data_IF_335469089385
#
_entry.id   IF_335469089385
#
_cell.length_a   1.000
_cell.length_b   1.000
_cell.length_c   1.000
_cell.angle_alpha   90.00
_cell.angle_beta   90.00
_cell.angle_gamma   90.00
#
_symmetry.space_group_name_H-M   'P 1'
#
loop_
_entity.id
_entity.type
_entity.pdbx_description
1 polymer ?
#
# COMPACT_ATOMS: atom_id res chain seq x y z
N UNK A 1 1.91 26.30 -30.01
CA UNK A 1 0.80 26.32 -28.61
C UNK A 1 1.30 26.22 -27.15
N UNK A 2 1.48 27.44 -26.62
CA UNK A 2 2.01 27.28 -25.13
C UNK A 2 0.44 26.98 -24.43
N UNK A 3 1.04 25.55 -23.22
CA UNK A 3 0.06 25.65 -22.46
C UNK A 3 -0.08 26.85 -21.15
N UNK A 4 -1.61 26.79 -21.21
CA UNK A 4 -1.64 28.46 -20.28
C UNK A 4 -2.00 27.01 -19.13
N UNK A 5 -0.77 27.37 -18.07
CA UNK A 5 -0.64 27.23 -16.58
C UNK A 5 0.09 27.98 -15.40
N UNK A 6 0.53 28.83 -16.48
CA UNK A 6 1.90 29.36 -15.47
C UNK A 6 1.59 30.22 -14.22
N UNK A 7 0.09 30.47 -13.37
CA UNK A 7 -0.17 31.39 -12.61
C UNK A 7 -0.64 30.93 -10.87
N UNK A 8 -0.11 29.37 -11.08
CA UNK A 8 0.05 28.96 -9.51
C UNK A 8 1.46 28.77 -9.15
N UNK A 9 2.22 30.24 -8.39
CA UNK A 9 3.42 29.87 -8.15
C UNK A 9 3.26 29.65 -6.36
N UNK A 10 3.55 28.44 -6.14
CA UNK A 10 4.28 27.59 -5.13
C UNK A 10 4.78 26.55 -5.81
N UNK A 11 6.14 26.67 -5.88
CA UNK A 11 7.32 25.65 -6.54
C UNK A 11 7.13 24.21 -5.53
N UNK A 12 5.84 23.57 -5.82
CA UNK A 12 6.50 21.43 -6.01
C UNK A 12 7.92 21.89 -6.51
N UNK A 13 8.96 21.02 -6.30
CA UNK A 13 9.79 20.98 -7.57
C UNK A 13 9.15 19.95 -8.77
N UNK A 14 9.29 20.10 -10.20
CA UNK A 14 8.56 19.53 -10.71
C UNK A 14 8.64 17.92 -10.70
N UNK A 15 7.92 16.93 -10.81
CA UNK A 15 7.76 15.68 -10.75
C UNK A 15 9.46 15.09 -10.98
N UNK A 16 9.84 15.83 -11.73
CA UNK A 16 11.61 15.76 -12.27
C UNK A 16 12.54 16.42 -11.99
N UNK A 17 12.55 17.26 -10.79
CA UNK A 17 13.41 18.27 -10.64
C UNK A 17 14.68 17.60 -10.06
N UNK A 18 15.42 18.43 -10.43
CA UNK A 18 17.17 17.37 -9.57
C UNK A 18 17.26 16.85 -8.52
N UNK A 19 16.33 17.85 -7.25
CA UNK A 19 16.17 17.54 -5.82
C UNK A 19 15.67 16.03 -5.78
N UNK A 20 14.37 16.35 -6.52
CA UNK A 20 13.67 15.08 -6.28
C UNK A 20 14.54 13.62 -6.76
N UNK A 21 15.20 13.73 -7.63
CA UNK A 21 15.77 12.55 -8.66
C UNK A 21 16.75 12.43 -7.68
N UNK A 22 17.57 13.43 -6.93
CA UNK A 22 19.04 13.28 -6.08
C UNK A 22 18.03 12.56 -4.99
N UNK A 23 17.32 12.97 -4.15
CA UNK A 23 16.76 12.53 -3.46
C UNK A 23 16.29 10.81 -3.37
N UNK A 24 15.37 10.46 -4.33
CA UNK A 24 15.21 8.73 -5.09
C UNK A 24 16.71 8.09 -4.81
N UNK A 25 17.41 8.87 -6.16
CA UNK A 25 18.54 7.77 -5.94
C UNK A 25 19.46 7.58 -5.14
N UNK A 26 19.51 8.56 -3.74
CA UNK A 26 19.81 8.60 -2.64
C UNK A 26 19.35 7.45 -1.95
N UNK A 27 18.02 7.39 -1.68
CA UNK A 27 17.24 6.14 -1.35
C UNK A 27 17.58 4.90 -1.98
N UNK A 28 17.09 4.67 -3.33
CA UNK A 28 18.25 3.84 -4.20
C UNK A 28 19.32 3.05 -3.45
N UNK A 29 20.08 4.15 -3.76
CA UNK A 29 21.61 3.72 -2.80
C UNK A 29 21.49 3.32 -1.89
N UNK A 30 20.89 3.78 -0.78
CA UNK A 30 20.79 2.83 1.12
C UNK A 30 20.25 1.52 0.55
N UNK A 31 19.28 1.84 0.04
CA UNK A 31 18.77 0.10 0.12
C UNK A 31 19.83 -0.92 -0.95
N UNK A 32 20.23 -0.15 -1.91
CA UNK A 32 21.11 -1.26 -2.20
C UNK A 32 22.67 -1.75 -1.71
N UNK A 33 22.98 -1.19 -0.86
CA UNK A 33 23.90 -1.32 -0.05
C UNK A 33 23.55 -2.55 0.81
N UNK A 34 22.33 -3.12 0.70
CA UNK A 34 22.23 -4.07 1.54
C UNK A 34 21.79 -5.27 0.82
N UNK A 35 22.86 -6.09 0.83
CA UNK A 35 23.06 -7.24 -0.31
C UNK A 35 21.83 -7.90 -0.39
N UNK A 36 20.84 -8.45 0.60
CA UNK A 36 19.85 -9.62 0.88
C UNK A 36 18.61 -8.39 0.35
N UNK A 37 18.74 -7.57 -0.26
CA UNK A 37 17.50 -7.04 -0.08
C UNK A 37 17.29 -6.44 -1.26
N UNK A 38 15.98 -6.34 -2.67
CA UNK A 38 15.69 -6.26 -3.47
C UNK A 38 15.15 -5.11 -3.30
N UNK A 39 15.64 -3.74 -3.97
CA UNK A 39 14.35 -2.81 -3.90
C UNK A 39 14.02 -2.40 -4.65
N UNK A 40 12.46 -2.57 -4.99
CA UNK A 40 11.66 -1.96 -6.04
C UNK A 40 10.57 -0.99 -5.72
N UNK A 41 10.30 0.43 -6.78
CA UNK A 41 9.45 1.49 -6.42
C UNK A 41 8.16 0.91 -7.02
N UNK A 42 6.83 0.99 -6.19
CA UNK A 42 5.88 1.21 -6.52
C UNK A 42 5.66 2.44 -7.36
N UNK A 43 4.92 2.50 -9.00
CA UNK A 43 4.66 3.92 -9.61
C UNK A 43 2.83 3.63 -9.47
N UNK A 44 2.24 4.50 -8.78
CA UNK A 44 0.78 4.66 -9.22
C UNK A 44 0.45 6.05 -9.67
N UNK A 45 -0.56 5.71 -9.83
CA UNK A 45 -1.56 6.77 -10.22
C UNK A 45 -3.22 7.09 -9.59
N UNK A 46 -3.74 7.91 -8.55
CA UNK A 46 -4.07 8.26 -7.69
C UNK A 46 -5.75 7.93 -8.35
N UNK A 47 -5.91 8.64 -9.95
CA UNK A 47 -7.12 8.66 -10.64
C UNK A 47 -7.88 9.63 -9.84
N UNK A 48 -9.39 9.00 -9.57
CA UNK A 48 -10.19 10.07 -9.01
C UNK A 48 -10.27 10.05 -7.88
N UNK A 49 -9.39 9.65 -7.16
CA UNK A 49 -9.26 9.28 -5.38
C UNK A 49 -7.73 10.70 -5.11
N UNK A 50 -7.43 11.29 -6.67
CA UNK A 50 -6.63 12.12 -6.38
C UNK A 50 -6.96 13.71 -5.79
N UNK A 51 -6.81 13.98 -4.38
CA UNK A 51 -7.16 15.15 -3.99
C UNK A 51 -7.08 16.42 -4.36
N UNK A 52 -8.46 17.68 -4.79
CA UNK A 52 -8.64 18.60 -5.37
C UNK A 52 -7.51 19.65 -5.37
N UNK A 53 -6.70 19.24 -4.53
CA UNK A 53 -5.34 20.02 -3.77
C UNK A 53 -3.95 19.48 -4.87
N UNK A 54 -4.37 18.62 -5.04
CA UNK A 54 -2.80 17.95 -6.32
C UNK A 54 -3.63 18.34 -8.20
N UNK A 55 -4.81 18.06 -7.95
CA UNK A 55 -5.44 18.53 -9.66
C UNK A 55 -7.10 18.59 -9.37
N UNK A 56 -7.56 19.90 -9.76
CA UNK A 56 -8.89 20.43 -9.97
C UNK A 56 -9.84 19.20 -10.86
N UNK A 57 -9.21 18.30 -11.89
CA UNK A 57 -9.53 17.76 -12.64
C UNK A 57 -9.06 16.46 -12.42
N UNK A 58 -9.15 15.24 -11.80
CA UNK A 58 -8.71 13.97 -11.40
C UNK A 58 -8.95 13.42 -13.23
N UNK A 59 -8.17 12.69 -13.45
CA UNK A 59 -9.07 11.66 -14.69
C UNK A 59 -8.69 10.47 -13.95
N UNK A 60 -9.80 9.59 -14.58
CA UNK A 60 -10.27 8.43 -14.23
C UNK A 60 -10.36 7.61 -15.34
N UNK A 61 -10.37 6.00 -15.68
CA UNK A 61 -10.53 5.58 -16.64
C UNK A 61 -12.42 5.08 -17.43
N UNK A 62 -13.09 5.48 -15.92
CA UNK A 62 -14.37 5.78 -16.10
C UNK A 62 -15.38 7.03 -16.43
N UNK A 63 -15.92 7.27 -17.35
CA UNK A 63 -16.77 8.14 -16.94
C UNK A 63 -18.11 7.83 -15.73
N UNK A 64 -18.37 9.29 -15.04
CA UNK A 64 -18.61 9.27 -13.96
C UNK A 64 -20.37 8.35 -14.18
N UNK A 65 -20.50 7.76 -14.90
CA UNK A 65 -22.10 7.11 -15.39
C UNK A 65 -21.98 5.36 -15.38
N UNK A 66 -22.85 5.20 -14.71
CA UNK A 66 -23.41 4.09 -13.87
C UNK A 66 -22.75 2.84 -15.60
N UNK A 67 -21.61 2.10 -15.32
CA UNK A 67 -21.46 1.22 -16.53
C UNK A 67 -22.37 -0.37 -16.00
N UNK A 68 -23.07 -0.98 -16.89
CA UNK A 68 -23.16 -2.49 -17.37
C UNK A 68 -22.25 -3.50 -16.97
N UNK A 69 -23.10 -4.33 -16.64
CA UNK A 69 -21.56 -5.64 -16.20
C UNK A 69 -20.96 -5.88 -17.71
N UNK A 70 -21.50 -5.61 -19.05
CA UNK A 70 -21.31 -6.52 -19.54
C UNK A 70 -19.95 -5.43 -20.74
N UNK A 71 -19.87 -4.12 -20.24
CA UNK A 71 -19.15 -3.02 -20.29
C UNK A 71 -18.13 -2.82 -19.42
N UNK A 72 -18.22 -3.38 -18.44
CA UNK A 72 -17.03 -3.36 -17.41
C UNK A 72 -16.51 -4.82 -17.80
N UNK A 73 -17.05 -5.81 -18.66
CA UNK A 73 -15.94 -6.86 -18.38
C UNK A 73 -15.12 -6.79 -20.27
N UNK A 74 -15.97 -6.03 -20.98
CA UNK A 74 -15.29 -5.59 -22.43
C UNK A 74 -14.50 -5.26 -22.96
N UNK A 75 -14.76 -3.55 -21.97
CA UNK A 75 -14.13 -2.35 -21.79
C UNK A 75 -13.20 -2.34 -21.02
N UNK A 76 -13.90 -2.14 -19.53
CA UNK A 76 -12.75 -2.25 -18.03
C UNK A 76 -11.77 -2.68 -18.24
N UNK A 77 -11.81 -3.97 -18.11
CA UNK A 77 -10.80 -4.84 -17.53
C UNK A 77 -9.98 -5.39 -18.74
N UNK A 78 -10.17 -5.16 -19.87
CA UNK A 78 -9.51 -4.99 -20.91
C UNK A 78 -8.49 -3.79 -21.23
N UNK A 79 -9.19 -2.72 -20.99
CA UNK A 79 -8.31 -1.18 -21.02
C UNK A 79 -7.48 -0.97 -19.48
N UNK A 80 -7.75 -2.47 -18.54
CA UNK A 80 -6.79 -2.07 -17.47
C UNK A 80 -5.77 -2.91 -17.90
N UNK A 81 -5.92 -4.30 -18.88
CA UNK A 81 -4.80 -5.20 -19.33
C UNK A 81 -3.96 -4.18 -19.95
N UNK A 82 -4.76 -3.63 -21.16
CA UNK A 82 -3.87 -3.04 -21.74
C UNK A 82 -3.30 -1.61 -21.21
N UNK A 83 -3.41 -1.06 -20.67
CA UNK A 83 -2.97 0.06 -19.76
C UNK A 83 -1.61 -0.93 -19.26
N UNK A 84 -1.90 -1.62 -18.50
CA UNK A 84 -0.51 -2.42 -17.68
C UNK A 84 0.15 -2.76 -18.68
N UNK A 85 -0.31 -3.83 -19.93
CA UNK A 85 0.92 -3.78 -21.09
C UNK A 85 1.76 -2.65 -21.22
N UNK A 86 1.10 -1.44 -21.85
CA UNK A 86 1.59 -0.48 -22.24
C UNK A 86 2.41 0.68 -21.70
N UNK A 87 2.01 0.57 -20.14
CA UNK A 87 3.11 1.25 -18.90
C UNK A 87 4.36 0.36 -19.01
N UNK A 88 4.14 -1.16 -19.15
CA UNK A 88 5.33 -2.24 -19.03
C UNK A 88 6.42 -2.19 -20.07
N UNK A 89 5.72 -2.14 -21.80
CA UNK A 89 6.29 -2.09 -22.64
C UNK A 89 7.10 -0.46 -22.78
N UNK A 90 6.61 0.03 -22.23
CA UNK A 90 7.33 2.03 -21.82
C UNK A 90 8.61 1.80 -20.90
N UNK A 91 8.13 1.29 -19.52
CA UNK A 91 9.09 1.02 -19.00
C UNK A 91 9.89 -0.03 -19.99
N UNK A 92 9.92 -0.82 -20.26
CA UNK A 92 11.30 -1.75 -21.16
C UNK A 92 11.94 -1.12 -22.14
N UNK A 93 11.13 0.32 -22.18
CA UNK A 93 11.93 0.72 -23.66
C UNK A 93 13.15 1.96 -23.18
N UNK A 94 13.22 2.01 -21.55
CA UNK A 94 13.83 3.09 -21.04
C UNK A 94 15.09 1.93 -20.03
N UNK A 95 14.11 0.51 -19.39
CA UNK A 95 14.96 0.11 -18.84
C UNK A 95 15.16 -1.90 -19.69
N UNK A 96 15.92 -1.58 -20.66
CA UNK A 96 16.15 -3.31 -21.05
C UNK A 96 16.04 -4.42 -20.36
N UNK A 97 15.58 -5.49 -20.96
CA UNK A 97 15.01 -6.87 -20.28
C UNK A 97 16.75 -7.26 -19.92
N UNK A 98 17.66 -7.23 -20.03
CA UNK A 98 18.99 -7.36 -19.89
C UNK A 98 19.51 -6.70 -18.64
N UNK A 99 19.13 -5.71 -18.24
CA UNK A 99 19.48 -5.31 -16.81
C UNK A 99 19.25 -5.96 -15.76
N UNK A 100 18.41 -7.09 -15.97
CA UNK A 100 17.92 -8.21 -15.04
C UNK A 100 16.60 -7.23 -13.93
N UNK A 101 16.32 -5.77 -14.53
CA UNK A 101 15.54 -4.96 -13.93
C UNK A 101 14.37 -5.59 -13.38
N UNK A 102 13.58 -6.13 -12.57
CA UNK A 102 12.04 -6.89 -12.57
C UNK A 102 11.04 -5.98 -12.64
N UNK A 103 10.11 -6.27 -13.40
CA UNK A 103 8.58 -5.64 -13.70
C UNK A 103 7.92 -6.20 -12.77
N UNK A 104 6.78 -5.86 -11.52
CA UNK A 104 5.70 -5.88 -11.07
C UNK A 104 4.08 -5.59 -11.69
N UNK A 105 3.43 -6.29 -11.02
CA UNK A 105 1.98 -5.57 -11.09
C UNK A 105 1.18 -5.46 -9.83
N UNK A 106 0.21 -4.61 -9.49
CA UNK A 106 -0.37 -4.97 -7.83
C UNK A 106 -1.60 -4.68 -8.41
N UNK A 107 -2.55 -5.33 -7.80
CA UNK A 107 -3.76 -5.43 -8.49
C UNK A 107 -4.73 -5.66 -7.06
N UNK A 108 -5.92 -5.41 -6.87
CA UNK A 108 -6.99 -5.11 -6.09
C UNK A 108 -7.31 -6.84 -6.42
N UNK A 109 -7.74 -7.78 -5.37
CA UNK A 109 -8.25 -8.75 -5.48
C UNK A 109 -9.27 -8.77 -5.75
N UNK A 110 -10.04 -8.01 -4.91
CA UNK A 110 -11.58 -8.14 -4.64
C UNK A 110 -12.19 -6.89 -4.04
N UNK A 111 -13.47 -6.45 -4.68
CA UNK A 111 -14.01 -5.42 -4.81
C UNK A 111 -15.39 -6.01 -3.97
N UNK A 112 -15.36 -5.57 -2.30
CA UNK A 112 -16.44 -6.73 -1.13
C UNK A 112 -17.94 -5.92 -1.97
N UNK A 113 -17.97 -5.16 -2.81
CA UNK A 113 -19.45 -4.52 -3.30
C UNK A 113 -19.79 -5.91 -4.31
N UNK A 114 -21.46 -6.69 -4.56
CA UNK A 114 -21.98 -7.13 -5.51
C UNK A 114 -22.13 -6.57 -6.99
N UNK A 115 -21.03 -5.49 -7.10
CA UNK A 115 -20.91 -4.88 -8.43
C UNK A 115 -19.08 -4.97 -8.78
N UNK A 116 -18.70 -5.02 -8.28
CA UNK A 116 -17.08 -5.12 -8.11
C UNK A 116 -16.48 -6.46 -8.81
N UNK A 117 -15.04 -6.38 -9.27
CA UNK A 117 -14.24 -7.26 -9.82
C UNK A 117 -14.41 -8.86 -9.43
N UNK A 118 -14.88 -9.47 -10.12
CA UNK A 118 -14.95 -10.37 -9.65
C UNK A 118 -13.75 -11.90 -9.88
N UNK A 119 -13.77 -12.82 -9.05
CA UNK A 119 -13.02 -13.85 -8.98
C UNK A 119 -12.19 -14.17 -10.66
N UNK A 120 -13.82 -14.31 -11.08
CA UNK A 120 -13.06 -14.95 -12.57
C UNK A 120 -12.25 -14.12 -13.93
N UNK A 121 -12.76 -13.11 -13.44
CA UNK A 121 -12.22 -11.58 -13.77
C UNK A 121 -11.10 -10.98 -13.77
N UNK A 122 -11.06 -11.61 -12.02
CA UNK A 122 -9.24 -11.71 -11.60
C UNK A 122 -7.94 -12.46 -12.15
N UNK A 123 -8.72 -13.86 -12.41
CA UNK A 123 -8.59 -14.85 -12.71
C UNK A 123 -7.91 -14.65 -14.21
N UNK A 124 -8.94 -14.53 -15.23
CA UNK A 124 -8.30 -13.42 -16.69
C UNK A 124 -7.60 -12.53 -16.30
N UNK A 125 -7.48 -11.51 -15.52
CA UNK A 125 -6.21 -10.45 -15.53
C UNK A 125 -5.31 -10.85 -15.15
N UNK A 126 -5.33 -11.91 -14.39
CA UNK A 126 -3.79 -12.68 -14.04
C UNK A 126 -3.08 -13.15 -14.96
N UNK A 127 -3.29 -14.10 -15.48
CA UNK A 127 -3.52 -14.88 -16.92
C UNK A 127 -2.89 -13.84 -18.15
N UNK A 128 -3.59 -12.52 -18.15
CA UNK A 128 -3.24 -12.01 -18.98
C UNK A 128 -1.69 -11.15 -18.99
N UNK A 129 -1.69 -10.68 -17.64
CA UNK A 129 -0.67 -9.90 -16.90
C UNK A 129 0.77 -10.93 -17.02
N UNK A 130 0.40 -12.31 -16.80
CA UNK A 130 1.63 -13.49 -17.59
C UNK A 130 1.91 -13.54 -18.61
N UNK A 131 0.64 -13.47 -19.64
CA UNK A 131 0.77 -13.45 -20.43
C UNK A 131 1.96 -11.95 -21.01
N UNK A 132 1.84 -11.02 -20.69
CA UNK A 132 2.26 -9.97 -20.89
C UNK A 132 3.92 -9.93 -20.24
N UNK A 133 4.12 -11.20 -19.53
CA UNK A 133 5.19 -11.30 -18.90
C UNK A 133 5.66 -10.05 -17.68
N UNK A 134 5.06 -10.10 -16.97
CA UNK A 134 5.48 -9.47 -15.35
C UNK A 134 5.97 -10.50 -14.81
N UNK A 135 7.45 -9.79 -13.94
CA UNK A 135 8.00 -10.67 -13.19
C UNK A 135 6.99 -11.81 -12.03
N UNK A 136 6.48 -10.60 -11.65
CA UNK A 136 5.32 -10.80 -10.41
C UNK A 136 4.25 -10.22 -10.49
N UNK A 137 3.29 -10.62 -9.99
CA UNK A 137 1.92 -10.12 -9.60
C UNK A 137 1.16 -10.40 -8.10
N UNK A 138 1.21 -9.15 -7.71
CA UNK A 138 1.01 -8.84 -6.53
C UNK A 138 -0.50 -8.63 -5.93
N UNK A 139 -1.12 -9.63 -5.49
CA UNK A 139 -3.29 -9.34 -4.94
C UNK A 139 -2.64 -8.58 -3.56
N UNK A 140 -3.92 -7.95 -3.27
CA UNK A 140 -4.04 -7.61 -2.34
C UNK A 140 -6.10 -7.03 -2.22
N UNK A 141 -6.36 -7.55 -0.35
CA UNK A 141 -7.76 -7.25 -1.08
C UNK A 141 -8.08 -6.10 0.20
N UNK A 142 -8.88 -4.86 -0.66
CA UNK A 142 -9.64 -4.09 0.73
C UNK A 142 -9.94 -3.00 -0.95
N UNK A 143 -11.38 -2.34 -0.01
CA UNK A 143 -11.56 -1.03 -1.43
C UNK A 143 -11.59 -0.12 -0.24
N UNK A 144 -11.23 0.85 -1.10
CA UNK A 144 -11.58 2.64 -0.22
C UNK A 144 -12.61 3.52 -0.81
N UNK A 145 -13.57 2.47 -1.68
CA UNK A 145 -14.47 3.59 -2.29
C UNK A 145 -15.62 3.99 -1.76
N UNK A 146 -15.99 3.52 -0.37
CA UNK A 146 -16.74 3.20 0.90
C UNK A 146 -16.06 3.37 1.94
N UNK A 147 -16.31 4.85 3.03
CA UNK A 147 -15.94 4.37 4.56
C UNK A 147 -16.66 3.05 5.02
N UNK A 148 -15.91 2.35 4.76
CA UNK A 148 -16.36 0.88 5.34
C UNK A 148 -16.16 0.83 6.64
N UNK A 149 -16.15 2.12 7.45
CA UNK A 149 -16.03 2.20 9.22
C UNK A 149 -17.02 1.54 9.94
N UNK A 150 -17.93 0.74 9.41
CA UNK A 150 -19.15 -0.19 10.52
C UNK A 150 -18.74 -1.53 10.56
N UNK A 151 -18.27 -2.23 11.63
CA UNK A 151 -18.32 -3.51 12.46
C UNK A 151 -17.92 -4.59 11.55
N UNK A 152 -17.00 -5.43 12.14
CA UNK A 152 -17.07 -6.68 12.68
C UNK A 152 -16.21 -7.47 12.44
N UNK A 153 -15.86 -8.32 13.76
CA UNK A 153 -15.16 -9.66 14.00
C UNK A 153 -15.54 -10.96 13.23
N UNK A 154 -16.66 -10.75 12.47
CA UNK A 154 -17.23 -12.30 12.27
C UNK A 154 -16.84 -11.89 10.69
N UNK A 155 -16.79 -10.87 9.63
CA UNK A 155 -16.66 -10.13 8.31
C UNK A 155 -15.11 -10.38 7.95
N UNK A 156 -14.31 -9.89 8.81
CA UNK A 156 -12.87 -10.02 9.16
C UNK A 156 -12.97 -10.97 8.14
N UNK A 157 -13.00 -12.70 9.10
CA UNK A 157 -12.64 -14.10 9.23
C UNK A 157 -13.19 -14.85 7.71
N UNK A 158 -14.34 -14.63 7.36
CA UNK A 158 -14.59 -14.42 6.23
C UNK A 158 -14.02 -13.77 5.27
N UNK A 159 -13.69 -12.67 5.17
CA UNK A 159 -12.77 -11.47 4.65
C UNK A 159 -11.65 -12.46 3.77
N UNK A 160 -10.90 -13.30 5.61
CA UNK A 160 -9.56 -13.83 4.92
C UNK A 160 -9.59 -15.05 3.99
N UNK A 161 -10.45 -15.81 4.62
CA UNK A 161 -11.17 -17.09 4.12
C UNK A 161 -11.51 -16.94 2.68
N UNK A 162 -11.94 -15.68 2.12
CA UNK A 162 -12.14 -15.18 0.59
C UNK A 162 -11.20 -15.17 0.35
N UNK A 163 -10.30 -14.78 0.64
CA UNK A 163 -9.20 -13.76 -0.12
C UNK A 163 -8.05 -15.30 -0.47
N UNK A 164 -7.92 -16.02 0.77
CA UNK A 164 -7.25 -17.58 0.54
C UNK A 164 -7.75 -18.23 -0.74
N UNK A 165 -8.98 -18.59 -0.65
CA UNK A 165 -10.03 -18.89 -1.32
C UNK A 165 -9.50 -18.64 -3.20
N UNK A 166 -9.81 -17.24 -3.30
CA UNK A 166 -9.14 -16.33 -4.30
C UNK A 166 -8.13 -16.87 -4.76
N UNK A 167 -6.99 -16.25 -4.12
CA UNK A 167 -5.57 -16.67 -4.19
C UNK A 167 -5.67 -18.39 -4.60
N UNK A 168 -5.98 -19.23 -4.01
CA UNK A 168 -5.86 -20.80 -4.87
C UNK A 168 -6.63 -20.58 -6.09
N UNK A 169 -7.56 -19.53 -6.22
CA UNK A 169 -7.86 -19.88 -8.11
C UNK A 169 -7.07 -19.20 -8.98
N UNK A 170 -6.06 -17.67 -8.82
CA UNK A 170 -5.12 -17.25 -9.37
C UNK A 170 -4.03 -18.50 -9.45
N UNK A 171 -3.51 -18.48 -8.23
CA UNK A 171 -1.99 -19.23 -8.37
C UNK A 171 -1.85 -20.62 -9.57
N UNK A 172 -2.81 -21.10 -9.87
CA UNK A 172 -2.61 -22.44 -10.91
C UNK A 172 -3.10 -21.68 -12.20
N UNK A 173 -3.65 -20.66 -12.17
CA UNK A 173 -3.64 -19.85 -13.34
C UNK A 173 -2.45 -18.78 -14.22
N UNK A 174 -1.61 -18.65 -12.87
CA UNK A 174 -0.48 -18.00 -13.41
C UNK A 174 0.91 -18.89 -13.36
N UNK A 175 1.42 -19.27 -14.76
CA UNK A 175 2.48 -19.99 -14.85
C UNK A 175 4.41 -19.53 -14.95
N UNK A 176 4.12 -18.07 -15.38
CA UNK A 176 5.38 -17.42 -15.11
C UNK A 176 6.03 -16.33 -14.01
N UNK A 177 5.36 -15.63 -14.08
CA UNK A 177 5.02 -14.83 -12.85
C UNK A 177 4.94 -15.37 -11.45
N UNK A 178 5.72 -14.85 -10.42
CA UNK A 178 5.66 -14.87 -9.10
C UNK A 178 4.29 -14.29 -8.34
N UNK A 179 3.13 -14.98 -7.74
CA UNK A 179 2.37 -13.90 -7.53
C UNK A 179 2.31 -13.89 -5.67
N UNK A 180 2.07 -13.05 -5.40
CA UNK A 180 2.58 -12.44 -4.36
C UNK A 180 1.25 -12.22 -3.18
N UNK A 181 1.22 -12.38 -2.24
CA UNK A 181 0.23 -12.36 -1.30
C UNK A 181 0.34 -10.93 -0.11
N UNK A 182 -0.45 -10.13 -0.43
CA UNK A 182 -0.61 -9.38 1.05
C UNK A 182 -1.71 -8.73 1.44
N UNK A 183 -1.80 -9.08 3.49
CA UNK A 183 -3.23 -8.81 3.68
C UNK A 183 -2.93 -9.80 4.80
N UNK A 184 -3.11 -9.00 5.95
CA UNK A 184 -2.94 -9.61 7.14
C UNK A 184 -2.24 -11.13 7.53
N UNK A 185 -1.52 -11.42 6.91
CA UNK A 185 -0.22 -12.05 7.59
C UNK A 185 0.29 -11.65 9.10
N UNK A 186 -0.05 -12.31 9.94
CA UNK A 186 1.07 -12.04 11.44
C UNK A 186 1.64 -13.25 11.94
N UNK A 187 1.55 -14.23 11.48
CA UNK A 187 1.93 -15.63 12.62
C UNK A 187 3.27 -16.21 11.00
N UNK A 188 4.29 -16.78 11.68
CA UNK A 188 5.10 -17.45 10.75
C UNK A 188 4.42 -18.78 10.12
N UNK A 189 3.98 -19.74 11.19
CA UNK A 189 2.96 -20.75 10.73
C UNK A 189 1.99 -20.44 9.65
N UNK A 190 1.73 -19.45 9.64
CA UNK A 190 0.30 -18.60 9.13
C UNK A 190 1.26 -18.37 7.25
N UNK A 191 2.15 -17.64 7.50
CA UNK A 191 2.82 -17.50 6.24
C UNK A 191 3.65 -18.90 5.58
N UNK A 192 4.07 -19.87 6.18
CA UNK A 192 4.84 -21.09 5.93
C UNK A 192 3.89 -21.78 5.24
N UNK A 193 2.58 -21.93 6.10
CA UNK A 193 1.68 -22.69 5.20
C UNK A 193 0.86 -21.96 3.84
N UNK A 194 0.58 -20.82 3.71
CA UNK A 194 0.23 -20.21 2.39
C UNK A 194 1.37 -20.64 1.33
N UNK A 195 2.49 -20.80 1.73
CA UNK A 195 3.04 -20.88 0.68
C UNK A 195 3.56 -22.41 0.47
N UNK A 196 3.35 -23.43 1.84
CA UNK A 196 3.53 -24.63 1.35
C UNK A 196 2.33 -25.11 0.53
N UNK A 197 1.40 -24.87 1.11
CA UNK A 197 -0.06 -25.13 0.22
C UNK A 197 -0.45 -24.67 -0.94
N UNK A 198 0.88 -23.66 -1.59
CA UNK A 198 0.83 -23.53 -3.01
C UNK A 198 -0.32 -22.20 -3.15
N UNK A 199 -0.16 -21.61 -2.27
CA UNK A 199 -1.36 -20.24 -2.10
C UNK A 199 -0.91 -19.31 -2.81
N UNK A 200 0.83 -19.32 -2.26
CA UNK A 200 1.57 -17.57 -3.06
C UNK A 200 2.71 -18.31 -3.13
N UNK A 201 3.52 -17.28 -4.00
CA UNK A 201 5.33 -17.39 -3.89
C UNK A 201 5.58 -16.73 -2.72
N UNK A 202 5.50 -15.88 -2.51
CA UNK A 202 5.70 -15.02 -1.50
C UNK A 202 4.50 -13.59 -0.71
N UNK A 203 5.19 -13.40 0.86
CA UNK A 203 4.46 -13.08 1.81
C UNK A 203 4.61 -11.21 1.29
N UNK A 204 3.54 -10.53 1.37
CA UNK A 204 3.58 -9.02 1.69
C UNK A 204 3.12 -8.94 3.22
N UNK A 205 4.50 -7.36 3.46
CA UNK A 205 3.88 -7.39 5.51
C UNK A 205 3.69 -5.41 4.66
N UNK A 206 2.77 -5.10 5.52
CA UNK A 206 2.68 -3.68 5.60
C UNK A 206 2.74 -3.42 7.07
N UNK A 207 1.29 -3.11 7.95
CA UNK A 207 1.06 -2.33 8.93
C UNK A 207 2.01 -3.18 9.86
N UNK A 208 2.46 -4.38 9.69
CA UNK A 208 2.74 -5.07 11.02
C UNK A 208 4.75 -4.39 11.32
N UNK A 209 5.28 -4.26 10.41
CA UNK A 209 6.28 -3.60 9.65
C UNK A 209 6.29 -2.26 10.37
N UNK A 210 5.69 -1.41 10.66
CA UNK A 210 5.57 -0.44 11.52
C UNK A 210 5.98 -0.64 13.05
N UNK A 211 5.37 -1.62 13.74
CA UNK A 211 5.54 -1.80 15.18
C UNK A 211 7.33 -2.76 15.28
N UNK A 212 7.93 -3.37 13.87
CA UNK A 212 8.49 -3.97 13.94
C UNK A 212 9.13 -3.87 12.71
N UNK A 213 10.20 -3.19 12.71
CA UNK A 213 11.33 -2.40 11.30
C UNK A 213 12.21 -3.82 10.79
N UNK A 214 12.46 -4.54 11.40
CA UNK A 214 13.17 -5.55 11.65
C UNK A 214 12.48 -7.13 11.45
N UNK A 215 11.17 -7.06 12.04
CA UNK A 215 10.16 -8.17 11.74
C UNK A 215 10.30 -9.14 10.66
N UNK A 216 11.11 -8.83 9.38
CA UNK A 216 11.34 -10.03 8.39
C UNK A 216 12.40 -10.72 8.85
N UNK A 217 13.30 -9.85 9.66
CA UNK A 217 14.91 -10.59 9.50
C UNK A 217 14.73 -11.02 10.97
N UNK A 218 13.67 -10.80 12.19
CA UNK A 218 13.67 -11.40 13.21
C UNK A 218 13.12 -12.93 12.76
N UNK A 219 12.25 -12.57 11.57
CA UNK A 219 11.37 -14.38 11.43
C UNK A 219 12.20 -15.12 10.91
N UNK A 220 13.12 -14.44 9.65
CA UNK A 220 13.75 -15.47 9.09
C UNK A 220 15.43 -15.57 10.12
N UNK A 221 15.70 -15.31 11.25
CA UNK A 221 16.59 -15.93 11.94
C UNK A 221 16.11 -16.79 12.99
N UNK A 222 14.51 -17.26 13.60
CA UNK A 222 13.85 -17.73 14.35
C UNK A 222 13.66 -17.32 15.54
N UNK A 223 14.20 -15.84 14.76
CA UNK A 223 13.93 -15.21 16.59
C UNK A 223 12.70 -14.77 17.19
N UNK A 224 11.41 -14.49 16.27
CA UNK A 224 9.85 -14.56 16.56
C UNK A 224 9.06 -15.38 15.85
N UNK A 225 7.57 -15.26 16.67
CA UNK A 225 6.51 -16.65 15.40
C UNK A 225 5.70 -15.52 14.93
N UNK A 226 5.84 -14.47 15.49
CA UNK A 226 4.59 -13.66 14.84
C UNK A 226 5.08 -12.03 14.95
N UNK A 227 4.46 -11.47 14.61
CA UNK A 227 4.18 -9.81 14.72
C UNK A 227 3.90 -9.35 15.94
N UNK A 228 4.02 -8.29 16.48
CA UNK A 228 3.72 -7.81 17.34
C UNK A 228 2.58 -7.30 17.58
N UNK A 229 1.44 -7.79 18.46
CA UNK A 229 -0.04 -7.24 18.59
C UNK A 229 -0.29 -6.03 18.28
N UNK A 230 -1.21 -5.69 17.47
CA UNK A 230 -1.80 -4.48 17.65
C UNK A 230 -3.48 -4.31 18.43
N UNK A 231 -3.31 -3.81 19.69
CA UNK A 231 -4.83 -4.17 19.65
C UNK A 231 -6.23 -3.42 19.11
N UNK A 232 -6.10 -2.43 18.17
CA UNK A 232 -6.60 -1.67 17.32
C UNK A 232 -6.17 -2.02 16.09
N UNK A 233 -6.37 -3.48 15.71
CA UNK A 233 -5.56 -3.89 14.22
C UNK A 233 -6.83 -3.98 13.35
N UNK A 234 -8.15 -4.59 14.08
CA UNK A 234 -9.03 -4.40 13.61
C UNK A 234 -10.16 -2.98 12.89
N UNK A 235 -9.34 -1.94 13.55
CA UNK A 235 -10.08 -0.72 13.23
C UNK A 235 -9.06 -0.23 12.18
N UNK A 236 -9.58 0.00 10.64
CA UNK A 236 -8.77 0.15 9.51
C UNK A 236 -7.85 1.43 9.94
N UNK A 237 -8.90 2.55 10.21
CA UNK A 237 -8.14 4.22 10.01
C UNK A 237 -7.12 3.95 11.29
N UNK A 238 -7.62 4.08 12.46
CA UNK A 238 -6.99 3.85 13.80
C UNK A 238 -5.25 2.53 13.55
N UNK A 239 -5.19 1.54 13.23
CA UNK A 239 -4.54 1.10 12.82
C UNK A 239 -3.59 1.32 11.31
N UNK A 240 -3.74 1.97 10.77
CA UNK A 240 -3.00 2.76 9.77
C UNK A 240 -2.71 4.00 10.25
N UNK A 241 -3.42 4.64 11.25
CA UNK A 241 -2.95 5.68 11.59
C UNK A 241 -1.39 5.09 12.77
N UNK A 242 -1.74 4.61 13.40
CA UNK A 242 -0.35 3.50 14.24
C UNK A 242 0.94 3.51 13.37
N UNK A 243 0.41 2.63 12.26
CA UNK A 243 1.67 2.62 11.10
C UNK A 243 2.14 3.34 11.30
N UNK A 244 1.68 4.89 10.46
CA UNK A 244 2.34 6.02 10.19
C UNK A 244 2.47 7.04 11.42
N UNK A 245 2.72 6.45 12.08
CA UNK A 245 3.21 7.25 13.67
C UNK A 245 4.07 6.44 14.04
N UNK A 246 4.47 5.47 14.02
CA UNK A 246 5.62 4.54 14.24
C UNK A 246 6.64 4.73 13.34
N UNK A 247 6.36 4.88 11.78
CA UNK A 247 7.21 4.91 10.30
C UNK A 247 7.76 6.75 10.88
N UNK A 248 6.85 7.32 11.17
CA UNK A 248 7.52 8.18 11.70
C UNK A 248 8.47 8.63 12.81
N UNK A 249 8.35 7.69 14.19
CA UNK A 249 9.03 7.83 15.34
C UNK A 249 10.48 7.22 14.58
N UNK A 250 10.73 6.21 14.03
CA UNK A 250 11.63 5.46 13.38
C UNK A 250 12.37 6.37 12.39
N UNK A 251 11.54 7.49 12.03
CA UNK A 251 12.80 8.18 10.89
C UNK A 251 13.44 9.34 12.05
N UNK A 252 12.87 9.60 13.27
CA UNK A 252 13.30 10.24 13.77
C UNK A 252 14.93 10.13 14.64
N UNK A 253 15.51 8.87 14.57
CA UNK A 253 16.77 8.52 15.02
C UNK A 253 17.43 7.79 13.77
N UNK A 254 18.75 8.13 13.41
CA UNK A 254 19.52 7.79 12.19
C UNK A 254 20.15 5.95 12.34
N UNK A 255 20.07 5.54 11.37
CA UNK A 255 19.78 3.93 11.33
C UNK A 255 21.57 3.84 11.87
N UNK A 256 22.30 4.67 11.73
CA UNK A 256 23.97 4.49 12.31
C UNK A 256 23.93 4.82 13.90
N UNK A 257 22.92 5.26 14.37
CA UNK A 257 22.85 5.34 15.62
C UNK A 257 21.77 4.45 16.71
N UNK A 258 20.89 3.72 16.23
CA UNK A 258 20.25 2.93 16.48
C UNK A 258 20.80 1.11 16.67
N UNK A 259 20.78 0.74 18.30
CA UNK A 259 21.10 -1.19 18.13
C UNK A 259 19.76 -1.54 17.80
N UNK A 260 18.76 -1.16 18.30
CA UNK A 260 17.34 -1.65 18.05
C UNK A 260 16.39 -0.88 16.82
N UNK A 261 15.94 -0.83 16.38
CA UNK A 261 15.60 -0.10 14.79
C UNK A 261 14.07 0.13 15.26
N UNK A 262 13.67 -0.49 15.98
CA UNK A 262 12.30 -0.65 16.63
C UNK A 262 11.91 -0.11 18.07
N UNK A 263 13.09 0.41 18.82
CA UNK A 263 13.46 0.60 19.99
C UNK A 263 12.39 1.98 20.12
N UNK A 264 11.94 2.35 21.06
CA UNK A 264 11.12 3.98 21.44
C UNK A 264 9.51 4.00 20.32
N UNK A 265 9.35 2.95 19.37
CA UNK A 265 8.39 3.02 19.02
C UNK A 265 7.18 3.09 19.29
N UNK A 266 5.65 3.28 19.21
CA UNK A 266 4.32 3.33 19.93
C UNK A 266 3.59 2.00 19.97
N UNK A 267 3.86 1.15 21.23
CA UNK A 267 3.35 0.04 21.26
C UNK A 267 1.68 -0.23 21.64
N UNK A 268 1.44 -0.31 20.43
CA UNK A 268 -0.01 -0.80 20.30
C UNK A 268 -0.39 -2.17 20.90
N UNK A 269 0.46 -2.96 21.71
CA UNK A 269 0.39 -4.73 22.68
C UNK A 269 -0.40 -4.05 24.03
N UNK A 270 -0.02 -2.88 24.45
CA UNK A 270 -0.37 -1.82 25.20
C UNK A 270 -1.72 -1.44 25.20
N UNK A 271 -2.27 -1.93 26.35
CA UNK A 271 -4.14 -1.53 26.57
C UNK A 271 -3.57 -0.21 26.84
N UNK A 272 -3.00 0.44 27.64
CA UNK A 272 -3.16 2.16 28.51
C UNK A 272 -3.14 2.71 27.02
N UNK A 273 -1.40 2.58 26.08
CA UNK A 273 -1.29 3.18 25.30
C UNK A 273 -2.26 3.11 23.89
N UNK A 274 -2.82 1.99 23.54
CA UNK A 274 -3.88 1.49 22.58
C UNK A 274 -4.65 2.70 22.47
N UNK A 275 -5.34 2.47 23.71
CA UNK A 275 -6.42 3.25 24.13
C UNK A 275 -6.22 4.74 24.16
N UNK A 276 -4.97 5.36 24.56
CA UNK A 276 -5.25 6.81 24.78
C UNK A 276 -4.80 7.01 23.46
N UNK A 277 -4.13 6.33 22.27
CA UNK A 277 -3.81 6.77 21.29
C UNK A 277 -5.23 6.63 20.21
N UNK A 278 -5.95 6.38 20.56
CA UNK A 278 -7.67 5.85 20.03
C UNK A 278 -8.05 6.92 20.52
N UNK A 279 -8.08 7.78 21.16
CA UNK A 279 -9.23 8.73 21.97
C UNK A 279 -8.14 9.93 21.33
N UNK A 280 -6.76 10.17 21.31
CA UNK A 280 -6.32 11.44 20.37
C UNK A 280 -6.69 11.00 19.18
N UNK A 281 -6.49 10.33 18.52
CA UNK A 281 -6.48 9.97 17.08
C UNK A 281 -8.32 10.43 16.55
N UNK A 282 -9.40 9.66 17.48
CA UNK A 282 -10.41 10.26 17.41
C UNK A 282 -10.83 11.96 17.92
N UNK A 283 -10.61 12.78 18.36
CA UNK A 283 -10.29 14.17 18.51
C UNK A 283 -9.69 14.50 17.56
N UNK A 284 -8.48 14.19 17.06
CA UNK A 284 -7.85 14.42 15.58
C UNK A 284 -9.03 14.45 14.56
N UNK A 285 -9.17 13.53 14.45
CA UNK A 285 -10.43 13.32 13.50
C UNK A 285 -11.86 14.11 13.41
N UNK A 286 -12.06 14.75 14.82
CA UNK A 286 -13.34 15.21 14.89
C UNK A 286 -13.26 16.83 14.48
N UNK A 287 -11.84 17.30 15.21
CA UNK A 287 -11.69 18.39 14.42
C UNK A 287 -10.95 18.44 13.68
N UNK A 288 -10.68 17.55 12.49
CA UNK A 288 -9.72 17.67 11.48
C UNK A 288 -9.56 19.07 10.48
N UNK A 289 -10.81 19.47 10.54
CA UNK A 289 -10.86 20.89 9.58
C UNK A 289 -10.62 21.79 10.32
N UNK A 290 -10.37 21.88 11.60
CA UNK A 290 -10.11 23.21 12.19
C UNK A 290 -8.46 22.66 12.75
N UNK A 291 -8.01 21.64 12.40
CA UNK A 291 -6.54 21.49 12.98
C UNK A 291 -5.73 21.46 11.38
N UNK A 292 -6.54 20.93 10.71
CA UNK A 292 -5.78 21.10 9.25
C UNK A 292 -5.48 22.42 8.90
N UNK A 293 -5.54 23.54 9.82
CA UNK A 293 -5.29 24.60 9.48
C UNK A 293 -4.52 25.69 8.81
N UNK A 294 -4.80 26.27 7.33
CA UNK A 294 -4.27 26.49 6.14
C UNK A 294 -3.24 27.29 6.18
N UNK A 295 -1.80 26.16 6.55
CA UNK A 295 -0.93 27.70 5.98
C UNK A 295 -0.58 27.63 4.38
N UNK A 296 -0.84 28.86 4.14
CA UNK A 296 -0.87 29.57 2.91
C UNK A 296 -1.81 29.05 2.36
N UNK A 297 -3.39 28.75 2.63
CA UNK A 297 -4.71 28.54 2.13
C UNK A 297 -4.20 26.90 1.55
N UNK A 298 -3.59 26.08 2.50
CA UNK A 298 -3.24 24.55 2.11
C UNK A 298 -3.36 23.88 3.40
N UNK A 299 -4.08 22.36 3.01
CA UNK A 299 -3.91 21.72 4.90
C UNK A 299 -2.39 20.96 4.68
N UNK A 300 -2.16 21.12 5.85
CA UNK A 300 -0.83 20.88 6.36
C UNK A 300 -0.68 18.87 5.77
N UNK A 301 0.60 17.88 5.34
CA UNK A 301 0.67 17.04 5.00
C UNK A 301 -0.04 16.37 6.61
N UNK A 302 -1.23 15.62 6.45
CA UNK A 302 -2.31 15.02 7.34
C UNK A 302 -1.29 14.15 8.33
N UNK A 303 -0.22 13.15 7.76
CA UNK A 303 0.27 12.32 8.53
C UNK A 303 1.36 13.03 9.33
N UNK A 304 1.89 14.50 9.05
CA UNK A 304 2.63 15.42 9.84
C UNK A 304 2.07 15.84 10.96
N UNK A 305 0.31 16.53 10.83
CA UNK A 305 -0.62 16.90 11.72
C UNK A 305 -0.70 15.59 13.18
N UNK A 306 -1.52 14.88 12.33
CA UNK A 306 -1.75 13.44 12.73
C UNK A 306 -0.55 12.92 13.86
N UNK A 307 0.35 12.97 13.87
CA UNK A 307 1.85 12.84 14.28
C UNK A 307 1.55 13.88 15.69
N UNK A 308 1.66 14.72 15.61
CA UNK A 308 2.40 16.07 15.95
C UNK A 308 1.05 16.35 16.78
N UNK A 309 -0.32 16.03 16.53
CA UNK A 309 -1.51 15.98 17.28
C UNK A 309 -1.44 15.02 18.34
N UNK A 310 -1.39 13.29 17.69
CA UNK A 310 -1.84 12.56 18.62
C UNK A 310 -0.08 12.06 19.81
N UNK A 311 0.88 12.54 19.41
CA UNK A 311 2.10 12.14 20.19
C UNK A 311 2.42 13.77 21.14
N UNK A 312 1.44 14.80 21.32
CA UNK A 312 1.16 16.14 22.48
C UNK A 312 0.49 15.38 23.55
N UNK A 313 -0.15 14.55 23.38
CA UNK A 313 -1.04 13.61 24.24
C UNK A 313 -0.17 12.32 25.28
N UNK A 314 0.36 12.04 24.92
CA UNK A 314 1.12 10.80 25.06
C UNK A 314 2.61 10.74 25.57
N UNK A 315 3.56 11.97 25.83
CA UNK A 315 4.50 11.91 26.55
C UNK A 315 4.22 12.48 27.99
#
# INVERSE_FOLDING_TARGET
>A
MNCPGDELSVSRPHPLSPLRRERFAGLAKAMKDVPSVLAIAQLGNAGRMTPENITAHPISASDPRALTLEEIKNEVIRDFVFAAKFCKEAIRKEIPAESGFIIGIKMNSVEFQNKGLRSEEAVFMCKEYDRVGFDFIELSGGTVEKLAFQHLSDSTRAREAFFLEFAKEIKPAVKNAAVYLTGRFRTVPAMVKAIEDGITDAIGLGRPIGAELDLPAKILAGKVQSAKLNLMEDNYAVSNAICNVQMWQAQQTPYSENVDISDGLLDASDEKVATEFKDAFMKFMENMESILAKVNGRPLPFVTTLVEHCQQDLI
#
